data_IF_445507595247
#
_entry.id   IF_445507595247
#
_cell.length_a   1.000
_cell.length_b   1.000
_cell.length_c   1.000
_cell.angle_alpha   90.00
_cell.angle_beta   90.00
_cell.angle_gamma   90.00
#
_symmetry.space_group_name_H-M   'P 1'
#
loop_
_entity.id
_entity.type
_entity.pdbx_description
1 polymer ?
#
# COMPACT_ATOMS: atom_id res chain seq x y z
N UNK A 1 0.38 18.80 76.89
CA UNK A 1 0.70 18.98 75.59
C UNK A 1 1.31 18.63 74.86
N UNK A 2 0.69 17.60 73.58
CA UNK A 2 1.69 17.21 72.44
C UNK A 2 1.75 18.32 71.85
N UNK A 3 2.90 18.61 70.87
CA UNK A 3 3.07 18.90 69.49
C UNK A 3 4.49 18.04 68.78
N UNK A 4 3.69 17.84 67.93
CA UNK A 4 4.62 16.56 66.93
C UNK A 4 4.40 17.64 65.48
N UNK A 5 5.53 17.40 64.62
CA UNK A 5 6.45 18.70 63.95
C UNK A 5 5.41 18.70 62.13
N UNK A 6 6.05 20.45 62.18
CA UNK A 6 5.62 20.45 60.39
C UNK A 6 5.64 19.35 59.25
N UNK A 7 4.68 19.16 59.00
CA UNK A 7 4.38 18.10 57.96
C UNK A 7 4.75 18.98 56.79
N UNK A 8 6.07 18.99 55.50
CA UNK A 8 6.45 19.64 54.32
C UNK A 8 5.91 19.44 53.73
N UNK A 9 4.91 19.97 52.83
CA UNK A 9 4.24 18.79 51.74
C UNK A 9 5.17 19.16 50.34
N UNK A 10 6.34 18.16 50.17
CA UNK A 10 6.78 18.08 48.62
C UNK A 10 5.65 18.08 47.75
N UNK A 11 5.16 18.87 47.00
CA UNK A 11 4.48 18.78 45.63
C UNK A 11 5.94 17.92 44.74
N UNK A 12 4.94 16.65 44.24
CA UNK A 12 5.72 16.01 43.20
C UNK A 12 5.08 16.69 41.72
N UNK A 13 5.35 17.55 41.03
CA UNK A 13 4.90 17.86 39.88
C UNK A 13 5.71 16.72 38.81
N UNK A 14 4.50 15.25 38.50
CA UNK A 14 4.67 14.21 37.71
C UNK A 14 4.74 15.39 36.28
N UNK A 15 5.59 15.93 35.68
CA UNK A 15 5.51 16.14 34.29
C UNK A 15 5.30 14.75 33.50
N UNK A 16 3.83 14.87 33.44
CA UNK A 16 3.55 14.11 32.29
C UNK A 16 3.61 14.76 30.72
N UNK A 17 5.41 14.39 30.90
CA UNK A 17 6.04 14.95 29.00
C UNK A 17 5.10 13.56 28.48
N UNK A 18 4.13 13.99 27.89
CA UNK A 18 3.39 13.50 26.51
C UNK A 18 4.34 12.68 25.70
N UNK A 19 4.39 11.50 25.43
CA UNK A 19 5.61 10.68 24.46
C UNK A 19 5.14 11.28 23.26
N UNK A 20 5.67 12.65 22.58
CA UNK A 20 5.36 12.76 21.69
C UNK A 20 6.18 11.64 20.55
N UNK A 21 5.18 10.39 19.95
CA UNK A 21 5.22 9.56 19.15
C UNK A 21 6.41 10.00 17.91
N UNK A 22 7.54 9.74 18.18
CA UNK A 22 8.83 9.88 17.38
C UNK A 22 8.48 9.37 16.24
N UNK A 23 9.24 9.45 14.90
CA UNK A 23 9.40 8.52 13.83
C UNK A 23 9.55 6.94 14.33
N UNK A 24 9.49 5.75 13.90
CA UNK A 24 10.22 4.80 14.18
C UNK A 24 11.77 4.58 13.54
N UNK A 25 12.40 3.96 14.51
CA UNK A 25 13.77 4.07 14.13
C UNK A 25 14.03 2.36 13.96
N UNK A 26 15.02 2.21 12.66
CA UNK A 26 15.56 1.36 11.99
C UNK A 26 15.52 0.07 13.14
N UNK A 27 14.77 -1.12 13.29
CA UNK A 27 15.32 -2.38 13.91
C UNK A 27 15.97 -3.40 13.08
N UNK A 28 17.26 -3.70 13.70
CA UNK A 28 18.54 -3.93 13.12
C UNK A 28 17.84 -5.46 12.92
N UNK A 29 16.77 -6.22 13.53
CA UNK A 29 16.52 -7.84 14.15
C UNK A 29 15.43 -7.74 13.29
N UNK A 30 14.82 -6.43 12.49
CA UNK A 30 14.09 -6.56 11.03
C UNK A 30 14.63 -6.72 9.65
N UNK A 31 14.25 -7.00 8.99
CA UNK A 31 14.29 -7.02 7.33
C UNK A 31 14.05 -5.28 7.00
N UNK A 32 14.27 -5.19 5.59
CA UNK A 32 13.90 -3.53 5.30
C UNK A 32 12.29 -4.02 4.83
N UNK A 33 12.02 -4.67 4.78
CA UNK A 33 10.55 -5.05 4.09
C UNK A 33 9.94 -4.74 5.12
N UNK A 34 10.15 -5.40 6.57
CA UNK A 34 9.21 -5.53 8.02
C UNK A 34 9.46 -3.79 8.41
N UNK A 35 10.31 -3.19 8.26
CA UNK A 35 10.91 -1.65 8.34
C UNK A 35 9.66 -1.21 8.29
N UNK A 36 10.21 -1.07 6.71
CA UNK A 36 9.10 -0.30 5.94
C UNK A 36 7.50 -0.48 6.16
N UNK A 37 7.04 -1.83 5.96
CA UNK A 37 5.98 -2.10 6.38
C UNK A 37 5.24 -1.32 7.20
N UNK A 38 5.89 -1.80 9.31
CA UNK A 38 5.79 -1.25 9.97
C UNK A 38 5.94 0.68 10.03
N UNK A 39 6.89 1.28 9.36
CA UNK A 39 6.90 2.62 9.19
C UNK A 39 5.61 3.45 8.27
N UNK A 40 5.19 2.45 7.30
CA UNK A 40 3.92 2.25 7.02
C UNK A 40 2.43 2.53 7.51
N UNK A 41 2.64 1.39 8.62
CA UNK A 41 1.51 1.83 9.55
C UNK A 41 0.91 0.04 9.50
N UNK A 42 1.78 -1.03 8.69
CA UNK A 42 1.25 -1.96 9.66
C UNK A 42 1.74 -2.36 10.29
N UNK A 43 1.12 -2.56 11.57
CA UNK A 43 1.57 -3.05 12.93
C UNK A 43 0.96 -4.12 13.36
N UNK A 44 0.32 -4.92 12.76
CA UNK A 44 -0.51 -6.29 13.22
C UNK A 44 0.67 -7.56 13.18
N UNK A 45 -0.12 -8.03 14.15
CA UNK A 45 0.74 -9.46 14.76
C UNK A 45 0.67 -10.45 13.81
N UNK A 46 0.34 -10.49 12.48
CA UNK A 46 0.00 -11.37 11.23
C UNK A 46 1.27 -11.24 10.19
N UNK A 47 2.07 -10.02 10.22
CA UNK A 47 3.34 -10.04 9.16
C UNK A 47 4.49 -10.09 10.55
N UNK A 48 5.46 -10.88 9.97
CA UNK A 48 6.71 -10.74 10.44
C UNK A 48 7.87 -11.36 9.98
N UNK A 49 8.92 -11.32 10.16
CA UNK A 49 10.00 -11.86 9.42
C UNK A 49 9.84 -13.30 9.86
N UNK A 50 10.08 -14.33 8.69
CA UNK A 50 10.50 -15.51 9.17
C UNK A 50 12.09 -16.16 8.40
N UNK A 51 12.56 -16.97 8.10
CA UNK A 51 14.23 -17.50 7.82
C UNK A 51 14.24 -17.11 6.47
N UNK A 52 13.32 -17.52 5.92
CA UNK A 52 13.59 -17.16 4.15
C UNK A 52 12.24 -16.54 3.26
N UNK A 53 11.31 -15.75 4.95
CA UNK A 53 10.29 -15.11 3.82
C UNK A 53 9.28 -15.70 3.63
N UNK A 54 9.14 -17.11 3.13
CA UNK A 54 8.35 -17.53 3.22
C UNK A 54 6.93 -17.77 4.25
N UNK A 55 7.09 -17.76 5.82
CA UNK A 55 5.89 -18.12 6.11
C UNK A 55 5.81 -17.02 7.20
N UNK A 56 6.15 -15.73 6.58
CA UNK A 56 6.25 -14.29 7.19
C UNK A 56 4.57 -13.74 7.26
N UNK A 57 3.70 -14.40 7.21
CA UNK A 57 2.11 -14.48 7.72
C UNK A 57 1.64 -15.28 7.90
N UNK A 58 0.95 -15.12 8.69
CA UNK A 58 0.22 -16.15 10.07
C UNK A 58 -1.45 -15.19 10.20
N UNK A 59 -2.32 -15.57 9.81
CA UNK A 59 -3.94 -15.22 9.78
C UNK A 59 -3.44 -15.80 11.47
N UNK A 60 -4.26 -14.05 12.28
CA UNK A 60 -4.09 -14.45 13.49
C UNK A 60 -5.65 -15.48 13.93
N UNK A 61 -5.55 -15.92 14.90
CA UNK A 61 -6.81 -17.14 15.72
C UNK A 61 -7.71 -16.10 15.49
N UNK A 62 -8.18 -14.78 15.79
CA UNK A 62 -8.92 -14.33 16.38
C UNK A 62 -9.97 -13.47 15.27
N UNK A 63 -9.07 -13.30 13.91
CA UNK A 63 -10.14 -12.92 12.55
C UNK A 63 -11.25 -14.10 12.34
N UNK A 64 -12.42 -13.46 12.46
CA UNK A 64 -13.61 -14.50 11.28
C UNK A 64 -12.83 -14.99 10.32
N UNK A 65 -13.31 -16.02 9.94
CA UNK A 65 -12.77 -16.67 8.63
C UNK A 65 -13.70 -16.06 7.02
N UNK A 66 -13.75 -15.44 6.92
CA UNK A 66 -14.01 -14.32 5.75
C UNK A 66 -13.08 -14.63 4.55
N UNK A 67 -13.46 -15.83 4.23
CA UNK A 67 -12.37 -16.82 2.75
C UNK A 67 -11.95 -15.84 1.75
N UNK A 68 -10.08 -15.68 2.09
CA UNK A 68 -9.77 -14.86 0.61
C UNK A 68 -10.16 -15.43 0.09
N UNK A 69 -11.01 -16.57 -0.58
CA UNK A 69 -11.85 -17.51 -1.69
C UNK A 69 -12.53 -16.03 -2.30
N UNK A 70 -12.79 -14.90 -1.85
CA UNK A 70 -13.74 -13.96 -2.90
C UNK A 70 -12.83 -12.90 -3.15
N UNK A 71 -11.60 -13.11 -3.16
CA UNK A 71 -10.58 -12.19 -3.94
C UNK A 71 -10.04 -12.53 -5.51
N UNK A 72 -10.31 -14.30 -5.59
CA UNK A 72 -10.03 -15.09 -6.60
C UNK A 72 -11.04 -15.52 -7.24
N UNK A 73 -12.52 -15.54 -6.87
CA UNK A 73 -13.60 -15.93 -7.89
C UNK A 73 -14.72 -15.23 -7.93
N UNK A 74 -14.38 -13.29 -8.35
CA UNK A 74 -15.56 -12.45 -9.11
C UNK A 74 -15.30 -13.03 -9.91
N UNK A 75 -15.03 -14.03 -11.27
CA UNK A 75 -15.07 -14.56 -11.91
C UNK A 75 -16.64 -14.86 -13.05
N UNK A 76 -17.62 -14.79 -11.58
CA UNK A 76 -19.06 -15.10 -12.60
C UNK A 76 -19.76 -13.96 -12.99
N UNK A 77 -19.69 -13.08 -12.63
CA UNK A 77 -20.34 -11.73 -12.76
C UNK A 77 -19.87 -10.85 -13.82
N UNK A 78 -20.50 -10.97 -15.01
CA UNK A 78 -20.33 -9.33 -15.64
C UNK A 78 -20.87 -8.31 -15.71
N UNK A 79 -20.55 -7.67 -14.61
CA UNK A 79 -21.44 -6.48 -13.83
C UNK A 79 -21.58 -5.66 -14.95
N UNK A 80 -22.76 -4.99 -16.09
CA UNK A 80 -23.15 -4.39 -17.03
C UNK A 80 -23.42 -3.17 -15.82
N UNK A 81 -22.24 -2.27 -15.38
CA UNK A 81 -23.20 -0.90 -15.12
C UNK A 81 -22.44 0.10 -14.91
N UNK A 82 -21.26 0.57 -16.21
CA UNK A 82 -20.76 1.84 -16.15
C UNK A 82 -21.23 2.16 -16.88
N UNK A 83 -22.06 3.41 -16.97
CA UNK A 83 -22.47 4.44 -18.25
C UNK A 83 -21.63 4.87 -18.86
N UNK A 84 -20.93 4.22 -20.25
CA UNK A 84 -20.38 4.57 -20.96
C UNK A 84 -19.97 3.77 -22.46
N UNK A 85 -19.75 3.57 -23.52
CA UNK A 85 -19.03 2.61 -24.38
C UNK A 85 -18.18 1.74 -23.76
N UNK A 86 -17.66 1.73 -22.78
CA UNK A 86 -17.01 0.80 -22.52
C UNK A 86 -17.12 -0.04 -21.15
N UNK A 87 -17.70 -1.11 -21.47
CA UNK A 87 -17.51 -2.39 -20.61
C UNK A 87 -16.69 -3.18 -20.20
N UNK A 88 -16.40 -2.89 -18.92
CA UNK A 88 -15.12 -3.53 -18.27
C UNK A 88 -15.54 -4.93 -17.52
N UNK A 89 -14.89 -5.52 -17.59
CA UNK A 89 -14.67 -6.69 -17.11
C UNK A 89 -14.96 -6.65 -15.20
N UNK A 90 -14.96 -5.60 -14.70
CA UNK A 90 -14.41 -5.64 -13.25
C UNK A 90 -15.21 -4.36 -12.93
N UNK A 91 -15.73 -4.69 -11.71
CA UNK A 91 -16.52 -3.77 -10.97
C UNK A 91 -15.59 -2.94 -9.87
N UNK A 92 -15.45 -2.12 -10.02
CA UNK A 92 -14.64 -0.69 -9.33
C UNK A 92 -14.61 -1.20 -7.66
N UNK A 93 -16.41 -1.53 -7.49
CA UNK A 93 -16.83 -1.63 -5.99
C UNK A 93 -16.31 -3.08 -5.33
N UNK A 94 -15.44 -3.96 -6.34
CA UNK A 94 -14.70 -5.53 -6.06
C UNK A 94 -13.51 -5.43 -5.62
N UNK A 95 -13.14 -4.16 -6.15
CA UNK A 95 -11.49 -3.69 -5.38
C UNK A 95 -11.52 -3.30 -4.20
N UNK A 96 -12.84 -2.52 -4.09
CA UNK A 96 -12.94 -2.10 -2.38
C UNK A 96 -13.04 -3.15 -1.43
N UNK A 97 -13.24 -4.21 -1.25
CA UNK A 97 -13.85 -5.19 -0.16
C UNK A 97 -12.59 -6.10 -0.32
N UNK A 98 -11.76 -5.38 0.98
CA UNK A 98 -10.35 -5.54 1.44
C UNK A 98 -10.75 -6.15 2.82
N UNK A 99 -9.56 -6.69 3.57
CA UNK A 99 -10.35 -7.15 5.23
C UNK A 99 -9.13 -5.37 5.89
N UNK A 100 -9.90 -5.62 6.66
CA UNK A 100 -9.97 -4.79 7.61
C UNK A 100 -8.19 -4.39 8.13
N UNK A 101 -7.43 -5.85 8.31
CA UNK A 101 -6.11 -5.87 8.83
C UNK A 101 -5.27 -5.51 7.55
N UNK A 102 -4.13 -4.11 8.01
CA UNK A 102 -2.94 -3.65 7.43
C UNK A 102 -2.59 -4.94 6.29
N UNK A 103 -1.83 -6.31 6.67
CA UNK A 103 -1.45 -7.03 6.70
C UNK A 103 -1.70 -7.84 5.49
N UNK A 104 -3.23 -7.96 5.70
CA UNK A 104 -4.44 -8.73 4.80
C UNK A 104 -4.25 -7.91 3.48
N UNK A 105 -4.16 -6.67 3.18
CA UNK A 105 -4.50 -6.01 1.59
C UNK A 105 -3.74 -5.16 1.32
N UNK A 106 -3.74 -5.15 -0.31
CA UNK A 106 -2.08 -4.32 -0.52
C UNK A 106 -2.49 -2.80 -0.34
N UNK A 107 -1.42 -2.62 0.02
CA UNK A 107 -1.04 -0.83 0.28
C UNK A 107 -0.08 0.02 -0.39
N UNK A 108 -0.59 1.19 -1.10
CA UNK A 108 0.58 2.17 -1.17
C UNK A 108 1.31 2.95 0.11
N UNK A 109 2.33 3.10 0.18
CA UNK A 109 2.34 3.75 1.06
C UNK A 109 3.58 4.96 0.87
N UNK A 110 4.15 6.08 1.05
CA UNK A 110 4.88 7.10 1.57
C UNK A 110 4.92 8.08 2.16
N UNK A 111 6.35 8.77 1.51
CA UNK A 111 6.78 9.69 2.96
C UNK A 111 6.83 10.49 1.93
N UNK A 112 6.59 11.75 1.29
CA UNK A 112 6.87 12.45 0.22
C UNK A 112 7.64 13.99 1.28
N UNK A 113 9.07 14.08 0.74
CA UNK A 113 9.55 15.85 1.54
C UNK A 113 8.28 16.62 1.75
N UNK A 114 8.54 17.29 3.05
CA UNK A 114 7.41 18.17 2.97
C UNK A 114 8.48 19.51 2.30
N UNK A 115 9.26 19.57 1.99
CA UNK A 115 9.87 20.74 0.87
C UNK A 115 9.04 20.63 -0.67
N UNK A 116 8.94 19.27 -0.63
CA UNK A 116 8.17 19.50 -2.00
C UNK A 116 6.56 19.72 -1.95
N UNK A 117 5.99 19.89 -0.96
CA UNK A 117 4.54 20.39 -1.04
C UNK A 117 4.16 21.66 -0.29
N UNK A 118 3.38 22.46 -0.49
CA UNK A 118 3.10 23.45 0.60
C UNK A 118 1.53 23.45 1.22
N UNK A 119 1.04 22.20 1.00
CA UNK A 119 0.12 21.89 1.76
C UNK A 119 -0.29 20.09 1.33
N UNK A 120 -1.78 19.74 2.32
CA UNK A 120 -2.27 18.29 2.01
C UNK A 120 -2.56 18.20 0.37
N UNK A 121 -3.23 19.40 -0.10
CA UNK A 121 -4.67 19.65 -1.26
C UNK A 121 -2.83 19.02 -2.37
N UNK A 122 -1.95 19.94 -2.00
CA UNK A 122 -0.80 20.02 -3.32
C UNK A 122 0.29 18.59 -3.20
N UNK A 123 0.18 18.16 -1.94
CA UNK A 123 1.09 16.67 -1.70
C UNK A 123 0.27 15.32 -2.88
N UNK A 124 -1.25 15.59 -2.58
CA UNK A 124 -1.90 14.82 -3.08
C UNK A 124 -1.95 14.17 -4.47
N UNK A 125 -2.17 16.23 -5.06
CA UNK A 125 -1.75 15.99 -6.63
C UNK A 125 -0.81 15.98 -7.03
N UNK A 126 0.30 15.80 -6.31
CA UNK A 126 2.13 15.24 -6.96
C UNK A 126 1.64 13.62 -6.09
N UNK A 127 1.25 13.30 -5.64
CA UNK A 127 0.97 11.67 -5.27
C UNK A 127 0.36 10.95 -6.51
N UNK A 128 -0.94 11.30 -7.04
CA UNK A 128 -1.69 11.27 -8.01
C UNK A 128 -0.83 11.38 -9.35
N UNK A 129 -0.40 12.25 -9.50
CA UNK A 129 0.46 12.58 -10.86
C UNK A 129 2.31 11.51 -10.86
N UNK A 130 3.00 11.48 -9.83
CA UNK A 130 3.87 10.33 -9.57
C UNK A 130 3.67 8.81 -9.89
N UNK A 131 2.28 8.57 -9.32
CA UNK A 131 1.59 7.15 -9.31
C UNK A 131 1.31 7.21 -11.06
N UNK A 132 0.53 8.43 -11.86
CA UNK A 132 0.35 8.70 -13.27
C UNK A 132 1.55 8.39 -14.07
N UNK A 133 2.68 8.64 -13.92
CA UNK A 133 3.36 9.28 -14.50
C UNK A 133 4.67 7.49 -14.48
N UNK A 134 4.25 7.13 -13.45
CA UNK A 134 5.18 5.73 -13.29
C UNK A 134 4.44 4.57 -13.90
N UNK A 135 3.00 4.60 -14.29
CA UNK A 135 2.48 3.72 -15.12
C UNK A 135 2.42 3.74 -16.58
N UNK A 136 2.47 5.12 -16.70
CA UNK A 136 2.85 5.55 -18.23
C UNK A 136 4.14 5.45 -18.98
N UNK A 137 5.01 5.22 -18.13
CA UNK A 137 6.55 5.08 -18.44
C UNK A 137 6.82 3.75 -18.40
N UNK A 138 6.23 3.05 -17.41
CA UNK A 138 6.60 1.48 -17.48
C UNK A 138 5.57 0.76 -18.87
N UNK A 139 4.37 1.41 -19.15
CA UNK A 139 3.34 0.88 -19.52
C UNK A 139 4.52 1.41 -21.28
N UNK A 140 5.24 2.18 -21.78
CA UNK A 140 6.15 2.34 -23.04
C UNK A 140 7.17 1.58 -22.77
N UNK A 141 7.44 1.31 -21.41
CA UNK A 141 9.07 0.43 -21.19
C UNK A 141 8.57 -1.14 -21.36
N UNK A 142 7.78 -1.24 -21.56
CA UNK A 142 7.01 -2.70 -21.37
C UNK A 142 6.35 -3.01 -22.45
N UNK A 143 6.32 -2.24 -23.45
CA UNK A 143 5.37 -2.00 -25.08
C UNK A 143 3.68 -2.12 -24.27
N UNK A 144 3.23 -1.99 -23.76
CA UNK A 144 1.88 -1.96 -23.38
C UNK A 144 0.84 -0.61 -24.13
N UNK A 145 0.17 -0.83 -24.50
CA UNK A 145 -1.20 0.43 -24.54
C UNK A 145 -1.83 1.04 -23.70
N UNK A 146 -2.00 1.97 -22.68
CA UNK A 146 -2.67 2.51 -21.61
C UNK A 146 -3.20 3.91 -21.45
N UNK A 147 -4.53 3.98 -20.75
CA UNK A 147 -5.66 4.68 -21.26
C UNK A 147 -5.88 4.80 -19.51
N UNK A 148 -5.57 6.22 -19.20
CA UNK A 148 -6.77 6.70 -18.00
C UNK A 148 -7.81 7.19 -18.42
N UNK A 149 -9.22 6.09 -17.19
CA UNK A 149 -10.13 6.05 -17.66
C UNK A 149 -10.55 7.05 -16.91
N UNK A 150 -11.84 8.20 -17.39
CA UNK A 150 -11.67 9.18 -16.76
C UNK A 150 -13.74 9.91 -16.84
N UNK A 151 -13.90 8.55 -17.35
CA UNK A 151 -15.92 8.80 -17.71
C UNK A 151 -16.08 7.44 -17.17
N UNK A 152 -16.01 6.99 -16.30
CA UNK A 152 -16.14 6.02 -15.03
C UNK A 152 -16.75 6.46 -13.77
N UNK A 153 -17.75 6.14 -13.46
CA UNK A 153 -17.98 6.16 -11.81
C UNK A 153 -17.37 5.14 -10.95
N UNK A 154 -16.85 5.96 -10.26
CA UNK A 154 -15.51 4.72 -9.38
C UNK A 154 -15.99 5.66 -7.76
N UNK A 155 -15.80 4.72 -6.77
CA UNK A 155 -15.86 5.14 -5.37
C UNK A 155 -14.91 5.56 -4.48
N UNK A 156 -14.94 6.63 -3.47
CA UNK A 156 -14.65 7.42 -3.68
C UNK A 156 -13.61 6.67 -1.90
N UNK A 157 -12.41 6.99 -1.90
CA UNK A 157 -11.91 6.86 -0.62
C UNK A 157 -11.58 8.17 -0.03
N UNK A 158 -11.53 8.78 1.27
CA UNK A 158 -11.41 9.96 1.48
C UNK A 158 -11.55 11.15 0.80
N UNK A 159 -12.73 10.88 0.50
CA UNK A 159 -13.10 12.38 -0.35
C UNK A 159 -12.65 12.10 -2.18
N UNK A 160 -11.61 10.99 -2.11
CA UNK A 160 -10.89 10.82 -3.39
C UNK A 160 -11.24 9.86 -4.33
N UNK A 161 -11.70 10.39 -5.80
CA UNK A 161 -12.57 8.32 -6.58
C UNK A 161 -10.85 8.15 -6.90
N UNK A 162 -11.06 6.42 -6.67
CA UNK A 162 -10.83 5.57 -7.19
C UNK A 162 -10.22 6.14 -8.98
N UNK A 163 -9.07 5.66 -8.94
CA UNK A 163 -8.44 6.11 -10.28
C UNK A 163 -7.80 4.64 -11.10
N UNK A 164 -8.73 4.63 -12.26
CA UNK A 164 -8.58 3.46 -13.21
C UNK A 164 -7.71 3.14 -14.62
N UNK A 165 -6.68 2.97 -14.45
CA UNK A 165 -6.14 2.79 -15.84
C UNK A 165 -6.25 1.40 -16.88
N UNK A 166 -7.16 1.32 -18.06
CA UNK A 166 -6.60 0.04 -19.12
C UNK A 166 -5.86 0.07 -18.99
N UNK A 167 -5.08 -1.43 -19.37
CA UNK A 167 -3.98 -1.94 -20.13
C UNK A 167 -4.22 -2.76 -21.33
N UNK A 168 -3.92 -2.64 -22.23
CA UNK A 168 -4.24 -3.42 -23.35
C UNK A 168 -2.61 -4.06 -23.94
N UNK A 169 -2.24 -5.22 -23.69
CA UNK A 169 -1.63 -6.33 -24.71
C UNK A 169 -1.84 -7.37 -25.42
N UNK A 170 -1.63 -7.90 -26.42
CA UNK A 170 -2.85 -8.90 -26.86
C UNK A 170 -1.68 -9.86 -26.59
N UNK A 171 -0.34 -9.96 -26.47
CA UNK A 171 0.65 -11.14 -25.82
C UNK A 171 0.09 -11.53 -24.79
N UNK A 172 -0.41 -10.70 -23.92
CA UNK A 172 -1.11 -11.09 -22.57
C UNK A 172 -2.22 -11.17 -22.15
N UNK A 173 -3.53 -11.19 -23.41
CA UNK A 173 -4.71 -11.27 -23.51
C UNK A 173 -4.93 -10.43 -22.89
N UNK A 174 -4.74 -8.91 -22.55
CA UNK A 174 -5.53 -8.07 -22.10
C UNK A 174 -5.76 -7.23 -23.49
N UNK A 175 -7.41 -7.36 -23.74
CA UNK A 175 -7.94 -6.52 -24.44
C UNK A 175 -8.51 -5.45 -23.58
N UNK A 176 -9.41 -4.07 -24.44
CA UNK A 176 -9.83 -3.38 -23.45
C UNK A 176 -10.78 -3.77 -22.20
N UNK A 177 -10.27 -3.17 -21.27
CA UNK A 177 -10.89 -3.48 -19.78
C UNK A 177 -11.22 -5.02 -19.12
N UNK A 178 -10.22 -5.26 -19.79
CA UNK A 178 -9.57 -7.15 -19.49
C UNK A 178 -8.87 -6.87 -18.50
N UNK A 179 -8.02 -5.48 -18.40
CA UNK A 179 -6.14 -5.49 -17.74
C UNK A 179 -6.89 -4.16 -16.97
N UNK A 180 -6.67 -4.13 -15.70
CA UNK A 180 -6.93 -2.55 -15.24
C UNK A 180 -5.76 -2.95 -13.87
N UNK A 181 -5.18 -1.42 -14.13
CA UNK A 181 -4.63 -1.00 -12.84
C UNK A 181 -5.61 -0.16 -12.24
N UNK A 182 -5.58 -0.04 -11.51
CA UNK A 182 -6.67 0.70 -9.99
C UNK A 182 -5.55 1.07 -8.74
N UNK A 183 -6.01 2.42 -8.64
CA UNK A 183 -5.36 2.59 -7.21
C UNK A 183 -5.89 4.18 -6.64
N UNK A 184 -5.68 4.62 -5.30
CA UNK A 184 -6.54 5.93 -4.92
C UNK A 184 -5.20 6.29 -3.78
N UNK A 185 -5.42 7.81 -3.79
CA UNK A 185 -4.05 8.26 -2.86
C UNK A 185 -5.52 8.83 -1.81
N UNK A 186 -4.85 8.70 -0.62
CA UNK A 186 -5.80 9.30 0.37
C UNK A 186 -5.17 10.49 0.71
N UNK A 187 -5.48 11.50 1.27
CA UNK A 187 -5.33 12.53 1.76
C UNK A 187 -3.88 12.59 2.70
N UNK A 188 -2.57 13.21 1.92
CA UNK A 188 -1.54 12.90 2.74
C UNK A 188 -1.63 14.03 3.98
N UNK A 189 -0.76 13.46 5.54
CA UNK A 189 -1.06 14.33 6.14
C UNK A 189 0.44 14.66 6.45
N UNK A 190 0.92 15.93 7.59
CA UNK A 190 2.00 16.27 7.42
C UNK A 190 2.81 15.68 9.17
N UNK A 191 3.69 14.84 8.87
CA UNK A 191 4.14 13.75 9.67
C UNK A 191 5.21 13.51 9.99
N UNK A 192 6.75 13.23 10.60
CA UNK A 192 7.83 12.95 11.14
C UNK A 192 7.79 11.27 10.25
N UNK A 193 9.01 11.90 9.55
CA UNK A 193 9.59 10.17 8.56
C UNK A 193 10.44 9.53 9.07
N UNK A 194 10.54 8.29 9.07
CA UNK A 194 11.73 7.68 9.36
C UNK A 194 12.87 8.53 8.69
N UNK A 195 14.30 8.03 9.46
CA UNK A 195 15.35 8.30 9.11
C UNK A 195 15.91 7.68 8.10
N UNK A 196 15.41 6.31 7.53
CA UNK A 196 15.84 5.27 6.92
C UNK A 196 15.05 5.37 5.59
N UNK A 197 14.06 5.93 5.23
CA UNK A 197 13.41 6.66 4.16
C UNK A 197 14.73 7.41 3.16
N UNK A 198 14.61 6.72 1.94
CA UNK A 198 15.44 7.02 1.10
C UNK A 198 15.19 8.32 0.62
N UNK A 199 16.39 9.30 0.59
CA UNK A 199 15.93 10.44 -0.46
C UNK A 199 14.43 11.23 0.58
N UNK A 200 14.19 10.81 1.96
CA UNK A 200 13.21 11.58 3.05
C UNK A 200 13.77 12.38 3.46
N UNK A 201 13.32 13.48 3.95
CA UNK A 201 13.41 14.81 4.78
C UNK A 201 12.57 14.13 6.58
N UNK A 202 12.99 15.04 7.39
CA UNK A 202 12.52 14.65 8.84
C UNK A 202 11.00 14.69 8.95
N UNK A 203 10.52 15.43 8.23
CA UNK A 203 8.95 15.74 7.53
C UNK A 203 8.57 15.37 6.17
N UNK A 204 7.48 14.94 6.43
CA UNK A 204 7.07 14.66 5.47
C UNK A 204 5.52 14.33 5.12
N UNK A 205 4.59 14.72 3.90
CA UNK A 205 3.46 13.87 3.70
C UNK A 205 3.26 12.84 3.64
N UNK A 206 2.91 12.48 4.54
CA UNK A 206 2.67 10.07 4.59
C UNK A 206 1.28 10.21 4.25
N UNK A 207 1.27 9.07 3.51
CA UNK A 207 0.47 8.19 3.36
C UNK A 207 0.16 7.05 4.03
N UNK A 208 -0.49 6.57 5.06
CA UNK A 208 -0.39 5.35 5.56
C UNK A 208 -1.05 4.34 5.61
N UNK A 209 -0.90 3.27 6.23
CA UNK A 209 -1.56 2.35 5.84
C UNK A 209 -2.65 1.71 7.09
N UNK A 210 -2.69 1.83 8.44
CA UNK A 210 -2.99 1.87 9.12
C UNK A 210 -4.11 2.44 9.67
N UNK A 211 -4.97 2.54 8.74
CA UNK A 211 -6.61 3.41 8.87
C UNK A 211 -7.59 2.60 8.29
N UNK A 212 -8.65 2.02 9.12
CA UNK A 212 -9.60 0.73 8.63
C UNK A 212 -10.25 0.35 6.97
N UNK A 213 -10.30 2.02 6.35
CA UNK A 213 -11.26 2.01 5.09
C UNK A 213 -10.50 2.72 4.27
N UNK A 214 -9.70 3.98 5.04
CA UNK A 214 -9.20 4.99 4.21
C UNK A 214 -8.00 4.74 4.16
N UNK A 215 -7.15 4.14 3.20
CA UNK A 215 -5.73 4.02 2.58
C UNK A 215 -5.59 4.06 1.13
N UNK A 216 -4.11 4.44 0.85
CA UNK A 216 -3.81 4.74 -0.49
C UNK A 216 -3.67 2.84 -0.69
N UNK A 217 -3.85 2.43 -2.15
CA UNK A 217 -3.78 1.14 -2.64
C UNK A 217 -3.37 1.53 -4.07
N UNK A 218 -2.68 0.42 -4.36
CA UNK A 218 -1.66 0.38 -6.01
C UNK A 218 -2.73 -1.31 -5.95
N UNK A 219 -3.11 -1.90 -6.91
CA UNK A 219 -3.61 -3.20 -7.49
C UNK A 219 -3.83 -3.26 -9.10
N UNK A 220 -3.20 -4.77 -9.76
CA UNK A 220 -3.17 -4.85 -11.26
C UNK A 220 -4.60 -6.05 -11.23
N UNK A 221 -5.51 -6.04 -12.14
CA UNK A 221 -6.25 -6.85 -12.04
C UNK A 221 -6.71 -7.53 -13.39
N UNK A 222 -6.27 -8.87 -13.77
CA UNK A 222 -6.45 -9.47 -15.33
C UNK A 222 -7.94 -10.24 -15.37
N UNK A 223 -8.59 -10.35 -16.31
CA UNK A 223 -9.31 -11.05 -16.84
C UNK A 223 -9.10 -12.04 -17.83
N UNK A 224 -9.25 -13.21 -17.96
CA UNK A 224 -9.18 -14.09 -18.71
C UNK A 224 -7.66 -15.29 -18.17
N UNK A 225 -7.21 -15.75 -19.34
CA UNK A 225 -6.61 -16.95 -18.93
C UNK A 225 -5.07 -16.85 -19.00
N UNK A 226 -4.69 -15.94 -19.67
CA UNK A 226 -3.12 -15.51 -20.37
C UNK A 226 -2.69 -14.70 -19.31
N UNK A 227 -1.21 -15.57 -19.17
CA UNK A 227 -0.39 -15.06 -17.88
C UNK A 227 0.03 -13.02 -17.99
N UNK A 228 -0.46 -12.30 -17.41
CA UNK A 228 -0.06 -11.04 -17.38
C UNK A 228 1.63 -11.36 -16.59
N UNK A 229 3.13 -10.53 -16.71
CA UNK A 229 4.07 -11.06 -16.00
C UNK A 229 3.87 -9.26 -14.66
N UNK A 230 2.83 -9.92 -13.50
CA UNK A 230 2.39 -8.89 -13.02
C UNK A 230 3.90 -8.29 -11.46
N UNK A 231 4.44 -9.58 -11.08
CA UNK A 231 5.48 -9.48 -10.54
C UNK A 231 6.50 -8.40 -11.58
N UNK A 232 6.81 -7.91 -12.54
CA UNK A 232 7.71 -7.54 -13.28
C UNK A 232 7.10 -6.28 -13.38
N UNK A 233 5.42 -6.00 -13.99
CA UNK A 233 5.15 -4.86 -13.86
C UNK A 233 5.25 -4.39 -12.38
N UNK A 234 5.13 -4.59 -11.77
CA UNK A 234 5.04 -4.43 -10.02
C UNK A 234 6.70 -3.80 -9.87
N UNK A 235 7.74 -4.11 -10.10
CA UNK A 235 8.59 -4.13 -10.04
C UNK A 235 8.96 -2.83 -10.54
N UNK A 236 8.74 -3.45 -12.43
CA UNK A 236 9.11 -1.92 -12.94
C UNK A 236 8.34 -0.32 -12.33
N UNK A 237 6.63 -0.06 -11.50
CA UNK A 237 6.68 0.74 -11.13
C UNK A 237 7.02 0.97 -10.28
N UNK A 238 7.44 0.01 -9.25
CA UNK A 238 8.05 0.42 -8.09
C UNK A 238 10.07 1.20 -8.15
N UNK A 239 9.87 0.87 -9.46
CA UNK A 239 11.42 1.60 -9.70
C UNK A 239 11.12 3.46 -10.29
N UNK A 240 10.10 3.05 -10.96
CA UNK A 240 9.64 4.52 -11.54
C UNK A 240 9.30 5.26 -10.20
N UNK A 241 8.82 4.96 -9.14
CA UNK A 241 8.35 5.80 -8.49
C UNK A 241 9.54 6.49 -7.63
N UNK A 242 9.18 7.64 -6.72
CA UNK A 242 10.22 7.92 -5.83
C UNK A 242 10.21 6.79 -4.79
N UNK A 243 11.97 6.91 -4.28
CA UNK A 243 12.70 5.91 -3.26
C UNK A 243 12.01 5.75 -1.83
N UNK A 244 10.83 7.40 -1.65
CA UNK A 244 10.33 7.15 -0.41
C UNK A 244 8.90 7.19 -0.97
N UNK A 245 8.60 6.20 -1.65
CA UNK A 245 6.80 4.88 -1.91
C UNK A 245 7.68 3.55 -2.51
N UNK A 246 6.57 3.38 -1.56
CA UNK A 246 6.84 1.56 -1.39
C UNK A 246 5.53 0.91 -1.66
N UNK A 247 4.91 -0.31 -2.37
CA UNK A 247 4.02 -0.93 -2.42
C UNK A 247 3.82 -2.56 -1.96
N UNK A 248 2.91 -2.65 -1.03
CA UNK A 248 3.03 -3.68 -0.02
C UNK A 248 1.88 -4.81 -0.68
N UNK A 249 1.81 -5.68 -1.26
CA UNK A 249 1.43 -6.86 -1.34
C UNK A 249 1.26 -8.07 -0.02
N UNK A 250 -0.12 -8.37 0.62
CA UNK A 250 -0.02 -9.48 1.72
C UNK A 250 -0.17 -11.16 0.43
N UNK A 251 -0.17 -12.20 1.26
CA UNK A 251 -0.12 -13.60 0.36
C UNK A 251 -1.32 -13.85 -1.12
N UNK A 252 -0.56 -14.56 -1.78
CA UNK A 252 -1.85 -14.56 -3.14
C UNK A 252 -1.93 -13.47 -3.71
N UNK A 253 -1.23 -12.04 -3.98
CA UNK A 253 -1.88 -10.92 -4.79
C UNK A 253 -0.92 -10.85 -5.89
N UNK A 254 0.03 -11.76 -6.04
CA UNK A 254 1.26 -11.23 -7.06
C UNK A 254 1.32 -12.66 -7.29
N UNK A 255 1.32 -12.33 -8.76
CA UNK A 255 1.44 -13.77 -9.82
C UNK A 255 2.88 -13.62 -10.00
N UNK A 256 3.37 -14.80 -10.15
CA UNK A 256 5.09 -14.66 -10.81
C UNK A 256 4.95 -16.33 -11.10
N UNK A 257 5.39 -16.60 -12.57
CA UNK A 257 5.89 -17.50 -13.08
C UNK A 257 4.37 -18.86 -13.14
N UNK A 258 3.50 -17.92 -13.17
CA UNK A 258 1.67 -18.63 -13.53
C UNK A 258 1.58 -18.95 -11.99
N UNK A 259 2.68 -18.72 -10.70
CA UNK A 259 1.96 -19.08 -9.48
C UNK A 259 1.44 -17.87 -8.44
N UNK A 260 0.50 -17.97 -7.98
CA UNK A 260 0.10 -17.05 -6.94
C UNK A 260 1.41 -17.09 -6.12
N UNK A 261 2.19 -16.25 -5.39
CA UNK A 261 3.21 -16.38 -4.48
C UNK A 261 2.33 -15.74 -2.89
N UNK A 262 2.88 -17.39 -2.20
CA UNK A 262 1.92 -18.13 -0.91
C UNK A 262 2.38 -17.06 0.72
N UNK A 263 2.91 -16.22 -0.06
CA UNK A 263 3.73 -15.10 1.50
C UNK A 263 4.06 -13.44 0.95
N UNK A 264 3.63 -12.85 1.93
CA UNK A 264 3.98 -11.05 1.25
C UNK A 264 5.00 -10.65 0.52
N UNK A 265 5.18 -9.46 0.54
CA UNK A 265 6.04 -9.29 -0.69
C UNK A 265 5.66 -7.47 -0.64
N UNK A 266 6.54 -6.60 -0.24
CA UNK A 266 7.08 -5.22 -0.49
C UNK A 266 7.77 -5.14 -1.66
N UNK A 267 7.74 -4.04 -2.56
CA UNK A 267 8.28 -3.48 -3.51
C UNK A 267 8.71 -2.15 -3.19
N UNK A 268 10.11 -2.01 -3.82
CA UNK A 268 11.12 -0.60 -3.22
C UNK A 268 11.58 -0.12 -4.30
N UNK A 269 11.83 0.54 -5.50
CA UNK A 269 12.80 0.82 -6.12
C UNK A 269 13.75 -0.21 -7.20
N UNK A 270 12.20 -0.89 -7.78
CA UNK A 270 12.36 -2.10 -8.38
C UNK A 270 12.81 -3.36 -7.95
N UNK A 271 13.29 -3.50 -6.26
CA UNK A 271 13.47 -5.03 -5.61
C UNK A 271 12.10 -5.29 -5.19
N UNK A 272 11.73 -6.55 -5.08
CA UNK A 272 11.16 -7.55 -4.13
C UNK A 272 11.81 -7.58 -3.36
N UNK A 273 11.15 -7.08 -1.98
CA UNK A 273 11.93 -7.15 -0.52
C UNK A 273 10.83 -8.43 0.16
N UNK A 274 11.50 -9.35 0.27
CA UNK A 274 10.78 -10.66 1.13
C UNK A 274 11.13 -9.89 2.70
N UNK A 275 10.08 -10.27 3.21
CA UNK A 275 10.33 -10.34 4.74
C UNK A 275 11.18 -11.37 5.25
N UNK A 276 12.28 -11.70 5.61
CA UNK A 276 12.65 -12.38 5.74
C UNK A 276 14.05 -12.16 7.04
N UNK A 277 14.33 -13.06 7.67
CA UNK A 277 15.04 -12.60 9.04
C UNK A 277 16.90 -12.01 8.37
N UNK A 278 17.44 -10.44 8.91
CA UNK A 278 18.38 -10.37 8.46
C UNK A 278 19.27 -11.28 8.27
N UNK A 279 20.40 -11.50 7.69
CA UNK A 279 22.01 -12.44 7.76
C UNK A 279 22.59 -11.72 9.03
N UNK A 280 22.73 -12.45 9.80
CA UNK A 280 24.03 -12.12 11.03
C UNK A 280 25.35 -11.66 10.64
#
# INVERSE_FOLDING_TARGET
>A
MKKYPSLSLIALCVSLSGCAAGPRHYAQDESRALNLARAGGIYDLDLRDSHDGTHSYSKGMLVPLLDLARLTTSFDDPLRRLSGTQTFAFNATDIMITPDNPSARPSLMGWMPASAATSESQAYEKYVHLVDQAIQHVADDMALNVTKLSNVETPEIDGHPMILWSVESAEHGCGIGQCVVAYNITTPYLWKSPLYIKDGESESYNIAANHLKNYSRFVFRQSGSQDFPIDEFYRAVSAALPSWMVIYFPPNHVVKNGQSLPYPVLYEQGEQLLFKEPAL
#
